data_IF_115509766400
#
_entry.id   IF_115509766400
#
_cell.length_a   1.000
_cell.length_b   1.000
_cell.length_c   1.000
_cell.angle_alpha   90.00
_cell.angle_beta   90.00
_cell.angle_gamma   90.00
#
_symmetry.space_group_name_H-M   'P 1'
#
loop_
_entity.id
_entity.type
_entity.pdbx_description
1 polymer ?
#
# COMPACT_ATOMS: atom_id res chain seq x y z
N UNK A 1 -20.22 -3.90 -9.16
CA UNK A 1 -18.79 -2.79 -10.33
C UNK A 1 -18.97 -2.52 -11.53
N UNK A 2 -19.30 -2.11 -11.97
CA UNK A 2 -20.03 -1.86 -13.49
C UNK A 2 -18.91 -2.61 -14.54
N UNK A 3 -17.70 -3.08 -14.18
CA UNK A 3 -16.69 -3.89 -15.36
C UNK A 3 -15.99 -4.46 -14.30
N UNK A 4 -15.99 -5.85 -13.88
CA UNK A 4 -15.22 -7.03 -13.05
C UNK A 4 -14.11 -7.32 -13.64
N UNK A 5 -13.93 -6.76 -14.97
CA UNK A 5 -12.64 -7.41 -15.80
C UNK A 5 -11.01 -5.96 -15.29
N UNK A 6 -12.02 -4.87 -15.56
CA UNK A 6 -10.96 -3.49 -14.98
C UNK A 6 -10.89 -3.52 -13.62
N UNK A 7 -11.61 -3.87 -12.98
CA UNK A 7 -11.35 -4.00 -11.71
C UNK A 7 -10.70 -5.22 -10.86
N UNK A 8 -10.25 -6.23 -11.85
CA UNK A 8 -9.39 -7.54 -11.58
C UNK A 8 -8.21 -6.96 -12.07
N UNK A 9 -8.20 -6.50 -13.00
CA UNK A 9 -6.86 -6.14 -14.06
C UNK A 9 -5.93 -5.04 -12.93
N UNK A 10 -6.45 -4.00 -12.41
CA UNK A 10 -6.29 -3.20 -11.80
C UNK A 10 -5.89 -3.31 -10.27
N UNK A 11 -6.52 -4.45 -9.64
CA UNK A 11 -5.99 -5.00 -8.76
C UNK A 11 -4.75 -6.28 -8.77
N UNK A 12 -4.68 -5.89 -9.90
CA UNK A 12 -3.42 -7.13 -10.18
C UNK A 12 -2.27 -6.25 -10.52
N UNK A 13 -2.54 -5.10 -10.70
CA UNK A 13 -1.13 -3.73 -11.09
C UNK A 13 -1.05 -3.63 -9.86
N UNK A 14 -2.10 -3.52 -8.95
CA UNK A 14 -1.88 -2.70 -7.21
C UNK A 14 -0.85 -3.64 -6.81
N UNK A 15 -1.61 -4.91 -6.56
CA UNK A 15 -0.65 -5.66 -6.15
C UNK A 15 0.53 -6.36 -6.63
N UNK A 16 1.43 -5.99 -7.75
CA UNK A 16 2.02 -5.91 -8.05
C UNK A 16 3.15 -4.90 -7.87
N UNK A 17 2.47 -3.68 -7.63
CA UNK A 17 2.88 -2.58 -6.92
C UNK A 17 3.27 -2.64 -5.58
N UNK A 18 2.15 -3.37 -4.68
CA UNK A 18 2.72 -3.57 -3.61
C UNK A 18 4.08 -4.45 -3.41
N UNK A 19 4.08 -5.64 -3.74
CA UNK A 19 5.58 -6.45 -3.76
C UNK A 19 6.62 -6.02 -3.90
N UNK A 20 6.47 -4.54 -5.20
CA UNK A 20 7.56 -3.94 -5.40
C UNK A 20 8.34 -3.19 -4.30
N UNK A 21 6.85 -2.64 -4.00
CA UNK A 21 7.40 -1.59 -2.51
C UNK A 21 7.74 -2.37 -1.15
N UNK A 22 7.18 -3.42 -0.83
CA UNK A 22 7.76 -3.84 0.52
C UNK A 22 8.90 -4.80 0.26
N UNK A 23 8.99 -5.14 -0.91
CA UNK A 23 10.11 -6.24 -1.31
C UNK A 23 11.68 -5.62 -2.24
N UNK A 24 10.92 -4.81 -2.84
CA UNK A 24 11.89 -4.18 -3.65
C UNK A 24 12.85 -2.65 -2.95
N UNK A 25 11.44 -2.11 -2.75
CA UNK A 25 11.56 -0.62 -2.30
C UNK A 25 11.86 -0.60 -0.85
N UNK A 26 11.82 -1.47 0.06
CA UNK A 26 12.02 -1.50 1.22
C UNK A 26 13.39 -2.01 1.91
N UNK A 27 14.37 -1.13 1.90
CA UNK A 27 15.71 -1.59 2.39
C UNK A 27 15.66 -2.74 3.70
N UNK A 28 16.59 -3.05 4.41
CA UNK A 28 17.10 -3.93 5.62
C UNK A 28 16.54 -2.72 6.52
N UNK A 29 17.34 -1.85 6.73
CA UNK A 29 17.43 -0.89 7.27
C UNK A 29 16.19 -0.36 7.71
N UNK A 30 15.39 -0.14 6.73
CA UNK A 30 14.03 0.39 6.95
C UNK A 30 12.86 -0.51 7.21
N UNK A 31 12.89 -1.55 7.01
CA UNK A 31 12.40 -2.83 7.66
C UNK A 31 12.62 -3.06 8.84
N UNK A 32 14.00 -2.70 9.61
CA UNK A 32 13.94 -3.06 10.94
C UNK A 32 13.54 -1.41 11.51
N UNK A 33 14.00 -0.31 11.60
CA UNK A 33 13.36 0.87 11.85
C UNK A 33 12.24 1.31 11.66
N UNK A 34 12.03 0.72 11.03
CA UNK A 34 9.98 1.65 11.26
C UNK A 34 9.28 1.31 12.11
N UNK A 35 9.77 0.57 12.90
CA UNK A 35 8.84 0.23 14.41
C UNK A 35 9.17 0.54 15.39
N UNK A 36 8.15 1.16 16.48
CA UNK A 36 8.35 2.30 17.72
C UNK A 36 9.47 1.30 18.47
N UNK A 37 10.71 2.18 18.92
CA UNK A 37 11.67 1.73 19.57
C UNK A 37 12.79 1.51 19.01
N UNK A 38 12.63 0.77 17.88
CA UNK A 38 13.73 0.95 16.59
C UNK A 38 14.55 1.74 15.76
N UNK A 39 14.41 2.99 15.93
CA UNK A 39 15.14 3.31 15.16
C UNK A 39 16.82 3.75 15.96
N UNK A 40 17.22 3.71 14.78
CA UNK A 40 18.65 3.90 15.43
C UNK A 40 19.40 4.87 14.65
N UNK A 41 18.98 5.19 13.26
CA UNK A 41 19.39 5.98 12.20
C UNK A 41 18.78 7.34 11.99
N UNK A 42 17.80 6.77 12.00
CA UNK A 42 16.06 7.74 12.44
C UNK A 42 15.15 7.46 13.05
N UNK A 43 14.38 8.61 13.52
CA UNK A 43 13.13 8.03 14.55
C UNK A 43 12.52 7.06 13.72
N UNK A 44 11.45 6.09 14.42
CA UNK A 44 11.14 5.07 13.62
C UNK A 44 9.62 6.00 12.54
N UNK A 45 9.27 6.63 13.23
CA UNK A 45 8.22 7.87 12.90
C UNK A 45 8.11 8.02 11.00
N UNK A 46 9.56 8.28 10.62
CA UNK A 46 10.52 8.57 9.62
C UNK A 46 10.13 7.50 8.66
N UNK A 47 10.45 6.45 8.99
CA UNK A 47 10.85 5.61 8.07
C UNK A 47 9.67 4.81 8.13
N UNK A 48 8.32 4.88 8.60
CA UNK A 48 7.07 4.42 8.69
C UNK A 48 6.54 5.08 8.21
N UNK A 49 6.61 6.54 8.24
CA UNK A 49 5.66 7.38 7.30
C UNK A 49 6.87 7.04 5.99
N UNK A 50 7.68 7.06 5.77
CA UNK A 50 8.31 7.37 4.20
C UNK A 50 7.94 6.26 3.43
N UNK A 51 7.71 4.96 4.29
CA UNK A 51 7.40 3.56 3.28
C UNK A 51 6.44 3.17 2.96
N UNK A 52 5.12 3.96 3.79
CA UNK A 52 4.26 3.70 3.88
C UNK A 52 4.04 4.98 2.94
N UNK A 53 4.16 5.94 2.64
CA UNK A 53 4.24 6.99 1.61
C UNK A 53 4.54 6.90 0.51
N UNK A 54 5.64 6.02 -0.15
CA UNK A 54 6.36 5.17 -1.64
C UNK A 54 4.72 4.23 -1.78
N UNK A 55 3.68 3.71 -1.07
CA UNK A 55 2.63 2.84 -1.14
C UNK A 55 2.08 3.91 -1.67
N UNK A 56 2.03 4.57 -1.11
CA UNK A 56 0.67 5.69 -1.27
C UNK A 56 0.97 6.51 -2.61
N UNK A 57 2.32 6.99 -3.15
CA UNK A 57 2.98 6.93 -4.31
C UNK A 57 2.56 6.15 -5.53
N UNK A 58 2.87 4.61 -5.22
CA UNK A 58 2.62 3.49 -6.38
C UNK A 58 1.11 3.73 -6.24
N UNK A 59 0.15 3.61 -5.56
CA UNK A 59 -1.47 3.23 -5.59
C UNK A 59 -2.03 4.68 -6.46
N UNK A 60 -1.46 5.76 -5.93
CA UNK A 60 -1.66 7.19 -6.59
C UNK A 60 -1.28 6.79 -8.11
N UNK A 61 0.21 6.22 -8.50
CA UNK A 61 0.27 6.67 -9.77
C UNK A 61 -0.45 5.52 -10.68
N UNK A 62 -0.66 4.55 -9.91
CA UNK A 62 -1.54 3.33 -10.85
C UNK A 62 -2.98 3.38 -10.91
N UNK A 63 -3.59 4.52 -10.52
CA UNK A 63 -4.95 4.65 -9.97
C UNK A 63 -5.54 5.57 -10.90
N UNK A 64 -4.05 6.27 -10.96
CA UNK A 64 -4.48 8.19 -11.39
C UNK A 64 -5.24 8.88 -10.37
N UNK A 65 -5.68 8.53 -9.13
CA UNK A 65 -6.18 8.90 -8.54
C UNK A 65 -5.56 9.62 -7.29
N UNK A 66 -4.66 10.79 -6.78
CA UNK A 66 -4.10 10.80 -5.89
C UNK A 66 -4.64 11.13 -4.18
N UNK A 67 -6.70 10.83 -4.05
CA UNK A 67 -6.87 10.43 -2.64
C UNK A 67 -6.17 9.23 -2.09
N UNK A 68 -7.20 8.10 -3.42
CA UNK A 68 -6.34 6.90 -3.17
C UNK A 68 -4.97 6.38 -2.90
N UNK A 69 -4.49 7.43 -3.39
CA UNK A 69 -2.63 7.36 -2.93
C UNK A 69 -2.58 7.61 -1.48
N UNK A 70 -3.31 8.83 -1.38
CA UNK A 70 -3.32 9.01 0.44
C UNK A 70 -3.91 8.19 1.53
N UNK A 71 -4.98 7.92 0.75
CA UNK A 71 -5.97 6.49 1.58
C UNK A 71 -4.80 5.35 1.82
N UNK A 72 -4.03 4.89 0.59
CA UNK A 72 -3.33 3.91 0.77
C UNK A 72 -1.97 4.44 2.26
N UNK A 73 -1.96 5.69 1.83
CA UNK A 73 -0.44 5.95 3.02
C UNK A 73 -1.05 5.95 4.21
N UNK A 74 -2.38 6.45 4.68
CA UNK A 74 -2.73 6.53 5.65
C UNK A 74 -2.86 4.97 6.55
N UNK A 75 -3.62 3.69 5.44
CA UNK A 75 -4.27 2.28 5.99
C UNK A 75 -2.84 1.63 5.80
N UNK A 76 -2.06 1.90 5.41
CA UNK A 76 -0.65 1.21 5.19
C UNK A 76 0.14 1.07 6.22
N UNK A 77 0.60 2.68 6.77
CA UNK A 77 1.22 2.90 8.00
C UNK A 77 0.40 2.29 9.26
N UNK A 78 -0.93 2.03 9.45
CA UNK A 78 -1.85 1.93 10.04
C UNK A 78 -1.29 -0.09 10.25
N UNK A 79 -1.97 -0.48 9.30
CA UNK A 79 -1.31 -2.06 8.72
C UNK A 79 -0.23 -2.42 9.13
N UNK A 80 1.47 -2.01 9.04
CA UNK A 80 2.24 -1.89 9.57
C UNK A 80 2.18 -1.50 10.76
N UNK A 81 2.07 -0.43 11.16
CA UNK A 81 2.10 -0.59 12.81
C UNK A 81 1.51 -1.17 13.97
N UNK A 82 0.41 -2.13 13.44
CA UNK A 82 -0.30 -3.18 13.85
C UNK A 82 0.82 -4.26 14.19
N UNK A 83 1.27 -4.59 12.79
CA UNK A 83 2.61 -5.85 12.89
C UNK A 83 3.69 -5.32 13.50
N UNK A 84 4.02 -4.09 13.97
CA UNK A 84 5.25 -3.95 14.65
C UNK A 84 4.86 -4.03 15.89
N UNK A 85 3.75 -4.36 16.12
CA UNK A 85 2.95 -3.97 17.31
C UNK A 85 2.41 -5.49 17.62
N UNK A 86 2.88 -6.59 17.18
CA UNK A 86 2.76 -8.23 17.05
C UNK A 86 1.16 -8.37 17.18
N UNK A 87 0.10 -7.25 16.77
CA UNK A 87 -1.15 -7.80 16.77
C UNK A 87 -1.35 -8.80 15.27
N UNK A 88 -0.68 -9.10 14.43
CA UNK A 88 -1.04 -9.85 13.79
C UNK A 88 0.62 -10.41 13.03
N UNK A 89 0.85 -11.57 12.47
CA UNK A 89 2.11 -11.51 11.42
C UNK A 89 1.86 -11.51 10.09
N UNK A 90 2.96 -11.96 9.57
CA UNK A 90 3.56 -11.49 8.05
C UNK A 90 2.57 -11.99 7.29
N UNK A 91 1.75 -13.06 7.21
CA UNK A 91 0.67 -13.67 5.96
C UNK A 91 -0.60 -12.54 6.88
N UNK A 92 -0.82 -12.34 8.17
CA UNK A 92 -2.16 -11.62 8.21
C UNK A 92 -1.74 -9.88 7.43
N UNK A 93 -1.03 -9.35 7.75
CA UNK A 93 -0.06 -8.24 7.50
C UNK A 93 -0.58 -8.43 5.86
N UNK A 94 0.21 -9.47 5.12
CA UNK A 94 0.14 -9.33 3.75
C UNK A 94 -1.30 -9.48 3.24
N UNK A 95 -2.00 -10.37 3.82
CA UNK A 95 -3.32 -10.29 3.52
C UNK A 95 -4.02 -9.23 3.58
N UNK A 96 -4.11 -8.22 4.50
CA UNK A 96 -5.16 -6.88 5.27
C UNK A 96 -4.15 -6.20 3.67
N UNK A 97 -3.06 -6.12 3.70
CA UNK A 97 -2.34 -4.93 2.61
C UNK A 97 -3.21 -5.52 1.15
N UNK A 98 -3.48 -6.88 0.78
CA UNK A 98 -3.60 -7.10 -0.46
C UNK A 98 -5.67 -6.38 -0.71
N UNK A 99 -5.80 -7.35 0.59
CA UNK A 99 -7.65 -6.23 0.52
C UNK A 99 -7.33 -4.66 0.45
N UNK A 100 -6.58 -3.98 0.97
CA UNK A 100 -7.09 -2.87 0.78
C UNK A 100 -6.60 -2.26 -0.81
N UNK A 101 -5.73 -3.37 -1.34
CA UNK A 101 -5.63 -2.89 -2.79
C UNK A 101 -6.74 -3.26 -3.79
N UNK A 102 -7.57 -4.23 -3.19
CA UNK A 102 -8.81 -4.66 -3.45
C UNK A 102 -10.21 -3.57 -3.55
N UNK A 103 -10.03 -3.21 -2.34
CA UNK A 103 -10.93 -1.75 -1.90
C UNK A 103 -10.60 -0.41 -2.81
N UNK A 104 -8.84 -0.29 -3.13
CA UNK A 104 -8.57 0.72 -4.09
C UNK A 104 -9.02 0.41 -5.70
N UNK A 105 -8.67 -0.85 -6.21
CA UNK A 105 -9.76 -1.23 -7.18
C UNK A 105 -10.80 -0.84 -7.66
N UNK A 106 -11.54 -1.44 -6.71
CA UNK A 106 -12.98 -1.22 -7.00
C UNK A 106 -13.58 -0.34 -6.55
N UNK A 107 -12.69 0.92 -5.83
CA UNK A 107 -13.29 2.67 -5.87
C UNK A 107 -12.99 3.12 -7.20
N UNK A 108 -12.05 2.82 -7.91
CA UNK A 108 -11.34 3.41 -8.89
C UNK A 108 -12.08 3.18 -10.08
N UNK A 109 -12.40 1.93 -10.45
CA UNK A 109 -13.44 1.56 -11.61
C UNK A 109 -14.90 2.07 -11.00
N UNK A 110 -15.42 2.18 -10.01
CA UNK A 110 -16.68 2.55 -9.56
C UNK A 110 -16.82 4.14 -9.33
N UNK A 111 -15.93 5.05 -9.54
CA UNK A 111 -15.67 6.01 -9.25
C UNK A 111 -15.55 7.06 -10.74
N UNK A 112 -14.45 6.76 -11.42
CA UNK A 112 -13.62 7.33 -12.42
C UNK A 112 -13.41 6.07 -13.63
N UNK A 113 -14.44 5.31 -13.47
CA UNK A 113 -14.04 4.09 -14.67
C UNK A 113 -12.97 3.03 -14.97
N UNK A 114 -12.25 3.68 -13.84
CA UNK A 114 -10.43 3.03 -14.16
C UNK A 114 -10.11 4.38 -14.45
N UNK A 115 -8.21 3.65 -14.59
CA UNK A 115 -7.41 4.84 -15.31
C UNK A 115 -7.41 5.22 -16.94
N UNK A 116 -6.93 5.92 -17.38
CA UNK A 116 -7.61 6.19 -18.77
C UNK A 116 -6.21 5.14 -19.65
N UNK A 117 -5.11 4.90 -19.22
CA UNK A 117 -5.02 3.50 -19.68
C UNK A 117 -4.90 2.30 -19.83
N UNK A 118 -6.29 2.18 -18.70
CA UNK A 118 -7.27 1.05 -18.97
C UNK A 118 -7.91 0.85 -19.75
N UNK A 119 -8.09 1.90 -20.29
CA UNK A 119 -9.85 1.84 -21.31
C UNK A 119 -9.28 1.43 -22.86
#
# INVERSE_FOLDING_TARGET
VSDPAAAANLFLMLSMGHFVGDFGLQSDRMAREKCPGHGVTLGWGWWITAHAGIHGFLVALVTGIPLLGLAEWIVHFLIDLGKCRHLWRLPMDQALHLFSKLLWALLAVGVAGGPGWFR
#
